data_IF_157165812701
#
_entry.id   IF_157165812701
#
_cell.length_a   1.000
_cell.length_b   1.000
_cell.length_c   1.000
_cell.angle_alpha   90.00
_cell.angle_beta   90.00
_cell.angle_gamma   90.00
#
_symmetry.space_group_name_H-M   'P 1'
#
loop_
_entity.id
_entity.type
_entity.pdbx_description
1 polymer ?
#
# COMPACT_ATOMS: atom_id res chain seq x y z
N UNK A 1 -16.56 12.39 9.05
CA UNK A 1 -18.16 12.41 8.36
C UNK A 1 -18.63 11.47 7.49
N UNK A 2 -20.27 11.12 7.10
CA UNK A 2 -20.35 10.08 6.61
C UNK A 2 -20.88 10.86 5.24
N UNK A 3 -20.44 10.84 4.51
CA UNK A 3 -21.02 11.58 3.42
C UNK A 3 -21.11 10.68 1.98
N UNK A 4 -20.37 9.43 2.26
CA UNK A 4 -20.39 8.73 1.54
C UNK A 4 -20.67 6.95 1.77
N UNK A 5 -21.07 6.31 1.19
CA UNK A 5 -21.15 4.74 1.47
C UNK A 5 -19.62 4.28 0.64
N UNK A 6 -19.39 4.37 -0.58
CA UNK A 6 -17.82 3.98 -1.11
C UNK A 6 -17.74 5.07 -1.99
N UNK A 7 -15.84 5.18 -1.87
CA UNK A 7 -15.02 6.18 -2.53
C UNK A 7 -14.70 5.44 -3.69
N UNK A 8 -14.08 5.77 -4.51
CA UNK A 8 -13.35 5.61 -5.55
C UNK A 8 -12.24 6.20 -5.70
N UNK A 9 -10.89 5.81 -5.45
CA UNK A 9 -9.11 6.63 -5.71
C UNK A 9 -8.70 6.16 -6.60
N UNK A 10 -7.13 6.62 -6.45
CA UNK A 10 -6.01 6.06 -7.57
C UNK A 10 -4.91 5.84 -6.47
N UNK A 11 -4.01 4.89 -6.82
CA UNK A 11 -2.86 4.24 -6.13
C UNK A 11 -1.55 4.37 -7.41
N UNK A 12 -0.68 4.92 -6.90
CA UNK A 12 0.54 4.56 -7.80
C UNK A 12 1.45 3.64 -6.70
N UNK A 13 1.58 4.48 -5.17
CA UNK A 13 2.42 4.14 -4.26
C UNK A 13 2.05 3.77 -3.06
N UNK A 14 0.45 3.73 -2.89
CA UNK A 14 -0.03 4.13 -1.70
C UNK A 14 -1.24 5.16 -2.07
N UNK A 15 -1.45 5.48 -2.28
CA UNK A 15 -2.36 6.63 -2.70
C UNK A 15 -4.01 6.20 -2.25
N UNK A 16 -4.59 5.24 -2.32
CA UNK A 16 -5.83 4.39 -1.48
C UNK A 16 -5.75 3.86 -0.50
N UNK A 17 -4.28 3.32 -0.07
CA UNK A 17 -4.29 2.50 1.37
C UNK A 17 -3.91 3.22 2.47
N UNK A 18 -2.60 4.55 2.02
CA UNK A 18 -2.13 5.52 2.98
C UNK A 18 -3.75 6.30 3.65
N UNK A 19 -4.58 7.28 2.90
CA UNK A 19 -5.55 8.15 3.52
C UNK A 19 -6.51 6.72 3.96
N UNK A 20 -6.91 5.65 3.44
CA UNK A 20 -7.91 4.99 4.38
C UNK A 20 -7.39 4.65 5.60
N UNK A 21 -5.96 4.44 5.90
CA UNK A 21 -5.70 3.85 6.68
C UNK A 21 -5.62 5.26 8.09
N UNK A 22 -5.50 6.42 7.60
CA UNK A 22 -5.31 7.59 8.26
C UNK A 22 -6.46 7.99 8.77
N UNK A 23 -7.91 7.46 8.27
CA UNK A 23 -8.86 7.52 9.00
C UNK A 23 -9.74 5.96 9.21
N UNK A 24 -9.45 5.18 9.34
CA UNK A 24 -9.89 4.06 9.57
C UNK A 24 -11.28 3.55 8.61
N UNK A 25 -10.93 3.53 7.28
CA UNK A 25 -11.33 3.11 6.19
C UNK A 25 -10.39 1.73 5.90
N UNK A 26 -11.37 0.73 4.86
CA UNK A 26 -10.84 -0.10 4.25
C UNK A 26 -10.50 0.03 2.65
N UNK A 27 -9.36 0.20 2.61
CA UNK A 27 -9.21 0.17 0.87
C UNK A 27 -8.50 -0.82 0.24
N UNK A 28 -8.38 -1.59 -0.91
CA UNK A 28 -7.62 -2.36 -1.97
C UNK A 28 -7.39 -1.38 -2.96
N UNK A 29 -5.49 -1.39 -3.10
CA UNK A 29 -5.09 -1.32 -4.33
C UNK A 29 -5.33 -2.65 -5.33
N UNK A 30 -6.12 -2.92 -6.46
CA UNK A 30 -5.96 -3.85 -7.08
C UNK A 30 -4.35 -4.02 -7.88
N UNK A 31 -4.30 -5.17 -8.39
CA UNK A 31 -3.35 -5.52 -8.94
C UNK A 31 -3.36 -4.36 -10.50
N UNK A 32 -2.48 -4.00 -11.20
CA UNK A 32 -2.63 -3.05 -13.03
C UNK A 32 -3.56 -4.24 -13.26
N UNK A 33 -4.46 -3.81 -14.28
CA UNK A 33 -5.05 -4.78 -14.93
C UNK A 33 -6.20 -5.12 -14.85
N UNK A 34 -6.61 -4.68 -13.28
CA UNK A 34 -8.00 -5.51 -12.45
C UNK A 34 -8.82 -4.77 -12.49
N UNK A 35 -8.47 -3.34 -12.99
CA UNK A 35 -10.30 -2.50 -12.82
C UNK A 35 -9.20 -1.29 -13.61
N UNK A 36 -10.32 -0.73 -14.80
CA UNK A 36 -10.69 0.41 -15.56
C UNK A 36 -9.27 1.28 -14.93
N UNK A 37 -8.31 2.09 -15.69
CA UNK A 37 -7.71 3.31 -15.62
C UNK A 37 -7.70 4.18 -16.54
N UNK A 38 -8.00 3.47 -18.07
CA UNK A 38 -8.00 4.54 -19.34
C UNK A 38 -8.76 5.97 -19.15
N UNK A 39 -7.88 6.49 -19.75
CA UNK A 39 -8.76 8.16 -19.38
C UNK A 39 -8.46 9.09 -18.44
N UNK A 40 -7.91 8.47 -17.47
CA UNK A 40 -7.55 8.94 -16.21
C UNK A 40 -6.56 9.95 -16.38
N UNK A 41 -6.65 11.34 -16.19
CA UNK A 41 -5.99 12.55 -16.01
C UNK A 41 -5.37 12.31 -15.01
N UNK A 42 -3.92 12.35 -15.25
CA UNK A 42 -2.56 11.87 -14.51
C UNK A 42 -1.03 13.00 -14.71
N UNK A 43 -0.11 12.94 -14.33
CA UNK A 43 1.07 13.77 -14.57
C UNK A 43 1.89 12.81 -15.00
N UNK A 44 1.75 11.61 -15.02
CA UNK A 44 2.50 10.23 -15.35
C UNK A 44 2.15 9.69 -16.72
N UNK A 45 1.37 10.21 -17.70
CA UNK A 45 0.89 9.70 -18.64
C UNK A 45 1.75 9.18 -19.52
N UNK A 46 1.58 7.73 -20.48
CA UNK A 46 2.84 7.36 -20.78
C UNK A 46 3.82 6.45 -19.96
N UNK A 47 3.77 6.77 -18.45
CA UNK A 47 5.09 5.83 -17.87
C UNK A 47 3.51 4.46 -17.53
N UNK A 48 4.67 3.52 -17.51
CA UNK A 48 4.34 1.91 -18.09
C UNK A 48 4.36 1.22 -17.00
N UNK A 49 5.88 1.64 -16.44
CA UNK A 49 6.31 0.74 -15.73
C UNK A 49 5.80 0.42 -13.71
N UNK A 50 5.27 1.40 -13.15
CA UNK A 50 4.54 1.36 -12.38
C UNK A 50 3.05 2.08 -12.67
N UNK A 51 1.90 1.54 -13.22
CA UNK A 51 0.97 1.89 -13.37
C UNK A 51 -0.08 2.55 -12.20
N UNK A 52 -0.63 3.63 -12.31
CA UNK A 52 -2.05 4.06 -11.41
C UNK A 52 -3.16 2.93 -11.50
N UNK A 53 -3.57 2.47 -10.24
CA UNK A 53 -4.70 1.28 -10.62
C UNK A 53 -5.75 2.48 -9.82
N UNK A 54 -6.98 2.44 -10.40
CA UNK A 54 -8.27 2.45 -9.60
C UNK A 54 -9.01 1.98 -8.66
N UNK A 55 -9.03 1.98 -7.44
CA UNK A 55 -9.70 1.53 -6.40
C UNK A 55 -10.77 1.72 -5.14
N UNK A 56 -11.44 0.65 -4.65
CA UNK A 56 -12.50 1.07 -3.62
C UNK A 56 -11.97 1.48 -2.32
N UNK A 57 -12.53 2.70 -1.86
CA UNK A 57 -12.77 3.10 -0.57
C UNK A 57 -13.86 2.71 0.51
N UNK A 58 -13.93 2.21 1.44
CA UNK A 58 -15.19 1.52 2.12
C UNK A 58 -15.22 1.26 3.40
N UNK A 59 -16.44 1.16 4.23
CA UNK A 59 -16.00 0.90 5.66
C UNK A 59 -16.27 -0.43 6.25
N UNK A 60 -16.43 -1.44 5.04
CA UNK A 60 -16.29 -2.88 4.85
C UNK A 60 -15.25 -3.34 4.02
N UNK A 61 -15.21 -4.90 4.34
CA UNK A 61 -15.01 -5.79 3.17
C UNK A 61 -15.85 -6.48 2.29
N UNK A 62 -16.77 -6.09 2.72
CA UNK A 62 -18.10 -6.38 1.70
C UNK A 62 -18.64 -5.81 0.89
N UNK A 63 -18.24 -4.16 0.99
CA UNK A 63 -18.51 -3.05 0.01
C UNK A 63 -17.22 -3.15 -1.07
N UNK A 64 -15.80 -3.48 -0.61
CA UNK A 64 -14.76 -3.48 -1.32
C UNK A 64 -14.87 -4.92 -2.29
N UNK A 65 -15.65 -5.01 -1.95
CA UNK A 65 -16.27 -6.48 -2.38
C UNK A 65 -16.73 -6.62 -3.52
N UNK A 66 -17.76 -6.03 -3.06
CA UNK A 66 -19.09 -5.57 -3.87
C UNK A 66 -18.57 -5.03 -5.47
N UNK A 67 -17.47 -4.02 -4.81
CA UNK A 67 -17.26 -2.63 -5.76
C UNK A 67 -16.07 -3.70 -6.96
N UNK A 68 -15.34 -4.65 -6.34
CA UNK A 68 -14.66 -5.34 -7.12
C UNK A 68 -15.17 -6.09 -8.11
N UNK A 69 -16.15 -7.10 -7.71
CA UNK A 69 -17.39 -7.60 -8.84
C UNK A 69 -18.02 -7.01 -9.79
N UNK A 70 -18.48 -5.90 -9.23
CA UNK A 70 -19.63 -4.93 -10.23
C UNK A 70 -18.52 -4.78 -11.07
N UNK A 71 -17.36 -4.17 -10.56
CA UNK A 71 -16.51 -3.39 -12.13
C UNK A 71 -15.96 -4.17 -12.78
N UNK A 72 -15.30 -5.61 -12.08
CA UNK A 72 -14.97 -6.64 -12.82
C UNK A 72 -15.50 -7.07 -14.03
N UNK A 73 -17.27 -7.65 -13.32
CA UNK A 73 -18.22 -8.23 -13.91
C UNK A 73 -18.70 -7.04 -15.55
N UNK A 74 -18.53 -5.95 -15.59
CA UNK A 74 -18.66 -4.66 -16.37
C UNK A 74 -17.80 -4.93 -17.26
N UNK A 75 -17.05 -5.82 -17.81
CA UNK A 75 -16.33 -6.72 -18.85
C UNK A 75 -14.84 -5.07 -18.85
N UNK A 76 -14.68 -4.34 -18.65
CA UNK A 76 -13.90 -3.27 -18.80
C UNK A 76 -12.98 -3.50 -19.72
N UNK A 77 -12.34 -4.67 -19.93
CA UNK A 77 -11.28 -4.49 -21.28
C UNK A 77 -12.07 -5.00 -22.75
N UNK A 78 -13.23 -4.48 -22.54
CA UNK A 78 -14.28 -4.24 -23.94
C UNK A 78 -14.10 -2.46 -24.03
N UNK A 79 -13.68 -2.01 -22.90
CA UNK A 79 -14.04 -0.63 -23.37
C UNK A 79 -11.54 0.32 -22.61
N UNK A 80 -11.26 -0.69 -21.84
CA UNK A 80 -9.74 -0.52 -21.55
C UNK A 80 -8.92 -1.84 -22.19
N UNK A 81 -8.05 -0.98 -23.41
CA UNK A 81 -7.28 -1.85 -23.91
C UNK A 81 -6.09 -2.44 -22.63
N UNK A 82 -6.14 -2.01 -21.59
CA UNK A 82 -5.28 -2.49 -20.63
C UNK A 82 -5.83 -3.33 -19.75
N UNK A 83 -6.68 -3.15 -19.77
CA UNK A 83 -7.69 -4.18 -18.94
C UNK A 83 -7.69 -5.87 -19.14
N UNK A 84 -7.11 -6.84 -18.05
CA UNK A 84 -7.07 -7.57 -18.20
C UNK A 84 -8.66 -8.37 -18.50
N UNK A 85 -8.58 -9.23 -19.77
CA UNK A 85 -9.55 -10.33 -19.79
C UNK A 85 -10.11 -11.31 -18.58
N UNK A 86 -9.98 -11.17 -17.34
CA UNK A 86 -10.17 -12.39 -16.10
C UNK A 86 -11.34 -11.83 -15.29
N UNK A 87 -12.26 -12.93 -15.57
CA UNK A 87 -13.51 -12.84 -14.60
C UNK A 87 -13.26 -12.47 -13.46
N UNK A 88 -14.51 -11.92 -12.77
CA UNK A 88 -14.19 -12.44 -10.84
C UNK A 88 -14.42 -14.01 -10.47
N UNK A 89 -13.22 -14.13 -9.83
CA UNK A 89 -13.14 -15.78 -9.71
C UNK A 89 -13.89 -16.39 -8.83
N UNK A 90 -14.50 -17.43 -8.50
CA UNK A 90 -14.66 -17.45 -7.00
C UNK A 90 -13.55 -18.35 -6.23
N UNK A 91 -13.67 -18.35 -4.98
CA UNK A 91 -12.24 -18.91 -4.16
C UNK A 91 -12.35 -19.55 -2.96
N UNK A 92 -11.54 -20.82 -2.87
CA UNK A 92 -11.94 -21.58 -1.78
C UNK A 92 -10.85 -21.29 -1.44
N UNK A 93 -10.55 -20.77 -0.39
CA UNK A 93 -9.44 -20.71 1.09
C UNK A 93 -8.87 -22.08 1.69
N UNK A 94 -7.72 -22.19 2.10
CA UNK A 94 -7.36 -23.68 2.44
C UNK A 94 -7.93 -23.12 4.35
N UNK A 95 -8.25 -25.02 4.92
CA UNK A 95 -8.55 -24.47 6.20
C UNK A 95 -7.49 -23.63 6.84
N UNK A 96 -6.29 -23.95 6.86
CA UNK A 96 -5.39 -22.69 7.21
C UNK A 96 -4.79 -22.06 6.84
N UNK A 97 -4.46 -20.86 6.60
CA UNK A 97 -3.99 -20.03 6.31
C UNK A 97 -2.66 -19.81 6.60
N UNK A 98 -1.87 -19.79 5.69
CA UNK A 98 -0.20 -19.14 6.47
C UNK A 98 0.26 -17.84 5.67
N UNK A 99 0.19 -16.92 6.95
CA UNK A 99 0.40 -15.17 6.88
C UNK A 99 2.19 -15.37 7.26
N UNK A 100 2.37 -14.03 5.94
CA UNK A 100 3.92 -13.82 6.57
C UNK A 100 3.29 -12.54 7.60
N UNK A 101 4.45 -12.21 9.03
CA UNK A 101 4.18 -10.92 9.13
C UNK A 101 5.43 -10.09 9.03
N UNK A 102 5.50 -8.88 8.28
CA UNK A 102 6.02 -8.14 8.02
C UNK A 102 6.27 -6.75 9.54
N UNK A 103 7.71 -7.25 10.25
CA UNK A 103 6.99 -6.04 11.38
C UNK A 103 7.99 -4.95 11.21
N UNK A 104 8.84 -4.71 10.18
CA UNK A 104 8.88 -3.39 9.94
C UNK A 104 9.63 -3.65 7.78
N UNK A 105 10.04 -2.55 7.48
CA UNK A 105 10.20 -2.42 6.17
C UNK A 105 11.82 -2.32 5.93
N UNK A 106 12.41 -2.53 6.98
CA UNK A 106 13.85 -2.57 6.71
C UNK A 106 14.41 -0.71 6.38
N UNK A 107 13.79 0.28 6.57
CA UNK A 107 14.20 1.45 6.15
C UNK A 107 13.80 2.34 7.90
N UNK A 108 12.09 2.00 7.72
CA UNK A 108 11.68 2.98 8.79
C UNK A 108 10.87 2.27 9.81
N UNK A 109 11.21 2.04 11.20
CA UNK A 109 10.03 1.33 12.46
C UNK A 109 9.00 1.58 12.35
N UNK A 110 8.16 0.85 12.66
CA UNK A 110 7.03 1.55 12.54
C UNK A 110 6.84 2.18 14.63
N UNK A 111 5.72 3.52 14.56
CA UNK A 111 5.02 3.85 15.49
C UNK A 111 5.00 2.91 16.68
N UNK A 112 5.00 3.07 18.27
CA UNK A 112 4.44 2.60 19.05
C UNK A 112 3.11 1.72 19.02
N UNK A 113 2.14 2.80 18.76
CA UNK A 113 0.70 1.77 18.49
C UNK A 113 0.52 0.99 16.94
N UNK A 114 1.04 1.47 16.11
CA UNK A 114 1.12 0.56 15.10
C UNK A 114 2.31 -0.26 15.24
N UNK A 115 3.00 -0.79 15.61
CA UNK A 115 3.93 -1.65 16.47
C UNK A 115 2.77 -2.59 17.21
N UNK A 116 2.27 -2.24 18.56
CA UNK A 116 1.13 -2.52 19.40
C UNK A 116 -0.32 -3.57 18.44
N UNK A 117 -0.59 -2.67 17.73
CA UNK A 117 -1.46 -2.74 16.87
C UNK A 117 -1.26 -4.56 15.99
N UNK A 118 -0.28 -4.64 15.28
CA UNK A 118 0.72 -5.87 14.80
C UNK A 118 0.54 -6.76 15.67
N UNK A 119 0.77 -6.59 16.97
CA UNK A 119 1.41 -8.11 17.71
C UNK A 119 0.42 -8.67 17.94
N UNK A 120 -0.67 -7.63 18.05
CA UNK A 120 -2.02 -7.63 18.87
C UNK A 120 -2.59 -8.73 17.91
N UNK A 121 -2.83 -8.28 16.78
CA UNK A 121 -3.62 -9.24 15.46
C UNK A 121 -2.77 -10.44 15.26
N UNK A 122 -1.72 -10.06 15.25
CA UNK A 122 -0.53 -11.60 15.02
C UNK A 122 -1.09 -12.87 16.11
N UNK A 123 -0.80 -12.20 17.29
CA UNK A 123 -1.25 -13.00 18.29
C UNK A 123 -2.77 -13.66 18.63
N UNK A 124 -3.44 -12.93 18.02
CA UNK A 124 -5.08 -13.07 17.82
C UNK A 124 -5.09 -14.43 16.83
N UNK A 125 -4.84 -13.82 15.39
CA UNK A 125 -4.50 -14.97 14.39
C UNK A 125 -3.82 -16.13 14.92
N UNK A 126 -2.56 -15.90 15.55
CA UNK A 126 -2.02 -17.46 15.91
C UNK A 126 -2.85 -18.19 16.61
N UNK A 127 -3.80 -17.87 17.64
CA UNK A 127 -4.53 -18.59 18.65
C UNK A 127 -6.02 -18.36 17.95
N UNK A 128 -6.25 -18.27 16.78
CA UNK A 128 -7.26 -19.06 15.92
C UNK A 128 -6.92 -19.72 14.84
N UNK A 129 -5.31 -20.12 15.09
CA UNK A 129 -5.22 -21.50 14.12
C UNK A 129 -4.63 -21.38 13.00
N UNK A 130 -4.28 -19.43 12.60
CA UNK A 130 -3.65 -18.98 11.35
C UNK A 130 -2.10 -19.43 11.83
N UNK A 131 -1.16 -20.04 10.45
CA UNK A 131 0.27 -20.06 10.75
C UNK A 131 0.92 -18.75 10.15
N UNK A 132 1.37 -18.24 11.53
CA UNK A 132 2.24 -17.15 11.22
C UNK A 132 3.97 -16.89 11.82
N UNK A 133 4.04 -17.00 9.95
CA UNK A 133 5.90 -16.76 10.29
C UNK A 133 6.25 -15.34 10.06
N UNK A 134 7.58 -15.02 10.37
CA UNK A 134 8.15 -13.76 9.72
C UNK A 134 9.00 -13.79 8.76
N UNK A 135 8.32 -11.83 7.76
CA UNK A 135 9.03 -12.02 6.64
C UNK A 135 9.76 -11.04 7.06
N UNK A 136 11.29 -11.28 6.15
CA UNK A 136 11.81 -10.49 5.56
C UNK A 136 11.89 -9.61 5.09
N UNK A 137 12.19 -8.08 5.31
CA UNK A 137 11.65 -6.72 4.11
C UNK A 137 13.37 -6.52 3.47
N UNK A 138 13.67 -7.81 3.04
CA UNK A 138 15.18 -7.62 1.64
C UNK A 138 13.79 -7.25 0.01
N UNK A 139 14.79 -6.36 -0.21
CA UNK A 139 13.86 -6.12 -1.94
C UNK A 139 13.22 -4.95 -1.04
N UNK A 140 12.98 -4.23 0.13
CA UNK A 140 11.48 -3.13 0.17
C UNK A 140 12.65 -2.28 -0.19
N UNK A 141 13.99 -1.80 0.25
CA UNK A 141 14.72 -0.50 0.30
C UNK A 141 14.50 -0.12 -1.25
N UNK A 142 15.05 -1.38 -1.73
CA UNK A 142 15.63 -1.33 -3.41
C UNK A 142 14.24 -1.33 -4.41
N UNK A 143 12.97 -1.25 -3.80
CA UNK A 143 11.71 -1.21 -3.99
C UNK A 143 11.51 0.25 -4.38
N UNK A 144 11.71 0.83 -3.19
CA UNK A 144 11.40 2.26 -2.39
C UNK A 144 12.22 3.30 -3.09
N UNK A 145 13.72 2.99 -3.39
CA UNK A 145 14.72 3.74 -4.43
C UNK A 145 14.12 3.66 -5.88
N UNK A 146 13.62 2.67 -6.63
CA UNK A 146 13.04 2.37 -7.48
C UNK A 146 11.81 2.55 -7.80
N UNK A 147 11.12 2.79 -7.17
CA UNK A 147 9.77 3.71 -7.44
C UNK A 147 10.02 5.02 -7.18
N UNK A 148 10.88 5.53 -6.63
CA UNK A 148 11.14 6.71 -6.66
C UNK A 148 11.65 7.51 -7.98
N UNK A 149 12.79 7.10 -8.68
CA UNK A 149 13.43 6.89 -10.03
C UNK A 149 12.13 6.54 -10.77
N UNK A 150 11.47 5.54 -10.83
CA UNK A 150 10.18 5.84 -12.20
C UNK A 150 9.32 6.57 -12.03
N UNK A 151 8.81 6.95 -11.18
CA UNK A 151 8.09 8.37 -10.99
C UNK A 151 8.81 9.52 -11.36
N UNK A 152 10.06 9.53 -10.91
CA UNK A 152 10.65 10.87 -11.33
C UNK A 152 11.54 10.74 -12.72
N UNK A 153 11.25 9.84 -13.41
CA UNK A 153 12.12 9.12 -15.02
C UNK A 153 11.84 10.84 -16.26
N UNK A 154 10.94 10.96 -16.31
CA UNK A 154 10.47 12.32 -17.10
C UNK A 154 11.21 14.15 -16.85
N UNK A 155 12.31 13.77 -15.69
CA UNK A 155 12.42 14.79 -15.07
C UNK A 155 11.41 16.00 -14.88
N UNK A 156 10.52 15.31 -14.45
CA UNK A 156 9.22 16.43 -13.83
C UNK A 156 8.42 17.34 -15.31
N UNK A 157 8.65 16.54 -16.30
CA UNK A 157 8.33 17.68 -17.66
C UNK A 157 6.35 17.13 -17.67
N UNK A 158 6.04 16.04 -17.26
CA UNK A 158 4.73 16.17 -17.66
C UNK A 158 3.91 17.18 -16.75
N UNK A 159 4.33 17.00 -15.15
CA UNK A 159 3.77 18.02 -14.16
C UNK A 159 4.06 19.70 -14.34
N UNK A 160 5.17 19.93 -14.55
CA UNK A 160 5.59 21.30 -14.94
C UNK A 160 4.97 21.53 -16.39
N UNK A 161 4.38 21.01 -17.05
CA UNK A 161 3.28 21.20 -18.53
C UNK A 161 2.02 20.97 -17.86
N UNK A 162 1.35 20.91 -16.99
CA UNK A 162 0.40 20.83 -16.15
C UNK A 162 0.00 21.94 -15.22
N UNK A 163 0.84 22.33 -14.64
CA UNK A 163 1.23 23.48 -13.56
C UNK A 163 0.95 25.03 -14.77
N UNK A 164 1.92 24.27 -16.07
CA UNK A 164 1.75 25.54 -16.75
C UNK A 164 0.46 26.33 -17.29
N UNK A 165 -0.92 25.06 -17.66
CA UNK A 165 -1.65 25.29 -18.14
C UNK A 165 -2.34 26.51 -17.29
N UNK A 166 -2.29 26.05 -16.08
CA UNK A 166 -3.18 26.98 -15.10
C UNK A 166 -2.06 28.22 -14.21
N UNK A 167 -0.72 28.35 -14.85
CA UNK A 167 0.15 28.93 -14.24
C UNK A 167 0.43 28.74 -12.44
N UNK A 168 0.06 27.61 -12.05
CA UNK A 168 -0.26 26.69 -10.36
C UNK A 168 1.74 27.14 -10.06
N UNK A 169 1.61 27.87 -9.22
CA UNK A 169 3.16 27.40 -8.67
C UNK A 169 3.43 25.62 -7.89
N UNK A 170 4.38 25.79 -8.62
CA UNK A 170 5.03 24.56 -7.31
C UNK A 170 4.81 24.64 -6.08
N UNK A 171 4.26 23.64 -5.40
CA UNK A 171 4.11 22.93 -3.87
C UNK A 171 5.80 22.50 -3.56
N UNK A 172 5.84 22.98 -2.10
CA UNK A 172 7.07 21.97 -1.33
C UNK A 172 6.80 20.88 -1.63
N UNK A 173 5.99 20.07 -1.53
CA UNK A 173 6.09 18.74 -2.15
C UNK A 173 6.47 18.22 -2.94
N UNK A 174 5.94 18.94 -3.72
CA UNK A 174 6.55 18.47 -5.33
C UNK A 174 7.61 18.99 -5.84
N UNK A 175 8.68 19.30 -5.06
CA UNK A 175 10.39 20.04 -5.16
C UNK A 175 10.90 18.83 -5.34
N UNK A 176 10.60 17.52 -5.61
CA UNK A 176 11.52 16.17 -5.97
C UNK A 176 11.33 16.42 -7.63
N UNK A 177 10.17 16.36 -8.09
CA UNK A 177 9.56 16.71 -9.29
C UNK A 177 10.25 17.76 -9.95
N UNK A 178 10.23 18.91 -9.36
CA UNK A 178 10.52 20.31 -9.99
C UNK A 178 12.35 20.18 -10.15
N UNK A 179 12.77 19.43 -9.27
CA UNK A 179 14.46 19.27 -9.87
C UNK A 179 14.86 18.11 -10.29
N UNK A 180 13.58 17.20 -10.82
CA UNK A 180 14.32 16.24 -11.27
C UNK A 180 15.12 16.28 -12.98
N UNK A 181 15.94 15.53 -12.94
CA UNK A 181 16.33 15.53 -14.05
C UNK A 181 15.58 14.34 -14.80
N UNK A 182 15.56 14.32 -16.31
CA UNK A 182 15.46 13.35 -17.09
C UNK A 182 15.93 12.17 -17.20
N UNK A 183 15.72 11.01 -17.17
CA UNK A 183 16.67 9.61 -17.33
C UNK A 183 16.48 9.64 -19.04
N UNK A 184 17.35 8.96 -19.39
CA UNK A 184 17.58 8.27 -21.07
C UNK A 184 16.79 7.15 -20.98
N UNK A 185 16.36 6.42 -22.33
CA UNK A 185 15.66 5.16 -22.79
C UNK A 185 16.39 4.44 -22.07
N UNK A 186 18.14 4.16 -22.12
CA UNK A 186 18.79 3.03 -21.86
C UNK A 186 18.82 3.23 -20.78
N UNK A 187 18.90 3.30 -19.84
CA UNK A 187 18.74 3.73 -18.39
C UNK A 187 17.13 3.14 -18.04
N UNK A 188 16.20 3.83 -18.60
CA UNK A 188 14.99 3.69 -18.16
C UNK A 188 14.67 2.27 -18.22
N UNK A 189 14.95 1.63 -19.66
CA UNK A 189 14.89 0.32 -19.50
C UNK A 189 15.75 -0.99 -18.74
N UNK A 190 16.34 -0.33 -18.72
CA UNK A 190 17.38 -0.73 -17.35
C UNK A 190 16.95 -1.41 -15.97
N UNK A 191 16.66 0.47 -15.69
CA UNK A 191 15.55 0.26 -14.33
C UNK A 191 14.21 -0.80 -14.49
N UNK A 192 13.79 -0.78 -15.82
CA UNK A 192 12.56 -1.63 -15.81
C UNK A 192 13.24 -3.51 -15.86
N UNK A 193 14.08 -3.49 -16.52
CA UNK A 193 14.77 -4.80 -16.19
C UNK A 193 15.01 -5.30 -14.84
N UNK A 194 15.20 -4.36 -14.46
CA UNK A 194 15.70 -4.52 -12.45
C UNK A 194 14.40 -4.90 -11.71
N UNK A 195 13.95 -4.03 -12.07
CA UNK A 195 12.38 -4.46 -11.36
C UNK A 195 11.71 -5.67 -11.93
N UNK A 196 11.54 -6.07 -12.96
CA UNK A 196 11.33 -7.81 -13.39
C UNK A 196 12.33 -8.48 -12.62
N UNK A 197 14.11 -8.32 -12.14
CA UNK A 197 14.09 -9.08 -11.61
C UNK A 197 14.16 -9.13 -9.84
N UNK A 198 13.67 -7.84 -9.62
CA UNK A 198 13.10 -7.92 -7.56
C UNK A 198 11.37 -8.55 -7.87
N UNK A 199 10.79 -8.53 -8.86
CA UNK A 199 9.38 -9.09 -8.80
C UNK A 199 9.69 -10.59 -8.69
N UNK A 200 10.52 -10.92 -9.87
CA UNK A 200 10.80 -12.46 -10.06
C UNK A 200 11.47 -13.35 -8.38
N UNK A 201 12.21 -12.44 -8.00
CA UNK A 201 13.16 -12.54 -6.65
C UNK A 201 11.65 -12.31 -5.30
N UNK A 202 10.79 -11.61 -5.22
CA UNK A 202 10.16 -11.61 -4.21
C UNK A 202 9.25 -12.54 -4.74
N UNK A 203 8.70 -12.85 -5.52
CA UNK A 203 7.37 -13.74 -5.81
C UNK A 203 7.89 -15.29 -5.93
N UNK A 204 9.38 -15.46 -5.72
CA UNK A 204 10.28 -17.22 -5.68
C UNK A 204 10.17 -16.85 -4.13
N UNK A 205 10.44 -16.24 -3.47
CA UNK A 205 10.47 -15.70 -1.88
C UNK A 205 9.19 -16.45 -1.30
N UNK A 206 8.14 -15.98 -1.77
CA UNK A 206 6.36 -15.88 -1.69
C UNK A 206 6.40 -17.67 -2.01
N UNK A 207 6.76 -17.95 -2.89
CA UNK A 207 6.13 -19.76 -3.35
C UNK A 207 7.08 -20.27 -2.46
N UNK A 208 8.21 -20.35 -2.34
CA UNK A 208 9.06 -21.55 -1.37
C UNK A 208 8.76 -21.22 0.02
N UNK A 209 8.10 -20.15 0.54
CA UNK A 209 7.70 -19.89 1.79
C UNK A 209 6.15 -20.38 2.23
N UNK A 210 5.68 -20.77 0.54
CA UNK A 210 4.37 -20.93 0.57
C UNK A 210 3.39 -20.40 1.63
N UNK A 211 3.67 -18.94 1.58
CA UNK A 211 2.96 -18.14 2.69
C UNK A 211 1.89 -17.78 1.08
N UNK A 212 0.42 -17.79 1.93
CA UNK A 212 -1.00 -16.88 1.63
C UNK A 212 -1.21 -15.59 1.02
N UNK A 213 -0.33 -14.89 2.20
CA UNK A 213 -0.21 -13.14 2.50
C UNK A 213 0.74 -12.98 3.05
N UNK A 214 1.25 -11.43 2.92
CA UNK A 214 1.89 -10.73 3.62
C UNK A 214 1.24 -9.68 4.35
N UNK A 215 0.96 -9.64 5.80
CA UNK A 215 0.79 -8.92 6.30
C UNK A 215 1.93 -8.45 7.53
N UNK A 216 1.12 -6.56 7.82
CA UNK A 216 2.30 -5.09 8.46
C UNK A 216 1.69 -4.08 8.36
N UNK A 217 2.06 -3.08 8.98
CA UNK A 217 2.12 -1.78 8.63
C UNK A 217 1.62 -1.18 7.32
N UNK A 218 0.35 -0.50 6.93
CA UNK A 218 0.44 -0.08 5.96
C UNK A 218 1.09 1.36 5.63
N UNK A 219 1.07 2.17 7.36
CA UNK A 219 2.16 3.22 7.32
C UNK A 219 3.00 2.99 8.82
N UNK A 220 3.81 3.50 9.12
CA UNK A 220 4.66 3.67 10.50
C UNK A 220 4.28 4.64 11.13
N UNK A 221 3.24 5.58 10.52
CA UNK A 221 2.29 6.02 11.28
C UNK A 221 1.06 5.91 11.67
N UNK A 222 0.09 6.17 12.59
CA UNK A 222 -1.40 5.90 12.79
C UNK A 222 -1.78 7.19 11.92
N UNK A 223 -1.95 8.47 11.86
CA UNK A 223 -2.02 9.68 11.08
C UNK A 223 -0.90 10.81 11.33
N UNK A 224 0.07 11.10 9.82
CA UNK A 224 0.59 12.00 10.26
C UNK A 224 0.10 13.54 9.85
N UNK A 225 0.72 14.73 10.56
CA UNK A 225 0.06 16.18 10.84
C UNK A 225 0.13 16.22 9.40
N UNK A 226 -0.52 17.32 8.76
CA UNK A 226 -0.15 17.96 7.06
C UNK A 226 1.30 18.05 6.97
N UNK A 227 2.00 17.82 6.37
CA UNK A 227 3.27 17.97 5.57
C UNK A 227 4.07 17.63 6.23
N UNK A 228 3.81 16.07 7.05
CA UNK A 228 4.80 15.90 7.91
C UNK A 228 5.04 14.19 7.44
N UNK A 229 4.09 13.89 6.60
CA UNK A 229 4.11 13.06 5.72
C UNK A 229 5.59 12.75 5.31
N UNK A 230 6.79 11.72 5.22
CA UNK A 230 7.74 11.89 4.82
C UNK A 230 8.16 10.07 4.11
N UNK A 231 7.74 9.03 4.29
CA UNK A 231 7.60 8.19 3.06
C UNK A 231 6.56 7.35 3.34
N UNK A 232 6.68 6.89 2.27
CA UNK A 232 5.43 5.97 1.45
C UNK A 232 5.88 4.29 1.49
N UNK A 233 6.79 4.15 2.12
CA UNK A 233 8.12 3.30 2.22
C UNK A 233 7.28 1.51 2.17
N UNK A 234 6.20 1.84 3.22
CA UNK A 234 5.36 0.53 3.47
C UNK A 234 4.54 0.07 2.51
N UNK A 235 3.86 0.78 1.41
CA UNK A 235 3.09 0.74 0.44
C UNK A 235 3.42 0.48 -1.19
N UNK A 236 4.73 1.48 -1.69
CA UNK A 236 4.99 1.61 -2.38
C UNK A 236 6.03 0.18 -2.97
N UNK A 237 6.70 -0.62 -2.40
CA UNK A 237 7.17 -1.76 -3.00
C UNK A 237 5.50 -2.35 -3.61
N UNK A 238 4.49 -2.86 -2.92
CA UNK A 238 3.68 -3.77 -2.93
C UNK A 238 3.36 -2.76 -4.42
N UNK A 239 3.55 -1.51 -5.33
CA UNK A 239 2.85 -0.94 -6.17
C UNK A 239 3.72 -1.53 -7.16
N UNK A 240 5.38 -1.52 -6.70
CA UNK A 240 6.83 -2.07 -7.51
C UNK A 240 6.52 -3.48 -8.08
N UNK A 241 6.20 -3.89 -7.00
CA UNK A 241 5.80 -5.62 -7.36
C UNK A 241 4.70 -5.83 -8.22
N UNK A 242 3.40 -4.93 -7.65
CA UNK A 242 2.37 -5.18 -8.71
C UNK A 242 1.61 -5.81 -8.01
N UNK A 243 1.59 -6.18 -6.65
CA UNK A 243 0.49 -7.34 -5.46
C UNK A 243 -0.59 -6.31 -5.45
N UNK A 244 -1.63 -7.18 -5.22
CA UNK A 244 -2.64 -6.52 -4.63
C UNK A 244 -2.46 -6.73 -3.58
N UNK A 245 -2.61 -5.31 -2.46
CA UNK A 245 -2.61 -4.83 -1.28
C UNK A 245 -3.95 -4.18 -1.18
N UNK A 246 -4.49 -4.59 0.78
CA UNK A 246 -5.57 -4.62 1.40
C UNK A 246 -5.04 -3.54 2.39
N UNK A 247 -5.27 -1.75 2.82
CA UNK A 247 -5.51 -1.64 3.88
C UNK A 247 -7.32 -1.38 4.68
N UNK A 248 -6.95 -2.19 6.07
CA UNK A 248 -8.27 -2.39 6.97
C UNK A 248 -7.70 -2.08 8.42
N UNK A 249 -9.02 -1.32 8.88
CA UNK A 249 -8.79 -1.16 10.40
C UNK A 249 -8.46 -2.39 11.18
N UNK A 250 -7.53 -2.05 12.26
CA UNK A 250 -7.32 -3.08 12.82
C UNK A 250 -8.12 -3.22 14.51
N UNK A 251 -9.13 -2.53 14.15
CA UNK A 251 -10.11 -2.47 15.24
C UNK A 251 -9.56 -2.15 16.57
N UNK A 252 -8.58 -1.21 16.93
CA UNK A 252 -7.49 -0.92 17.81
C UNK A 252 -7.41 0.80 17.57
N UNK A 253 -7.02 1.63 18.46
CA UNK A 253 -7.01 2.28 18.38
C UNK A 253 -6.00 3.51 19.32
N UNK A 254 -4.94 4.11 18.49
CA UNK A 254 -3.80 4.92 19.50
C UNK A 254 -4.11 5.40 20.93
N UNK A 255 -3.17 4.78 21.93
CA UNK A 255 -3.35 5.21 23.18
C UNK A 255 -2.12 5.99 23.93
N UNK A 256 -2.33 6.63 24.01
CA UNK A 256 -1.23 8.01 24.81
C UNK A 256 -0.48 7.13 26.18
N UNK A 257 -1.23 6.46 26.66
CA UNK A 257 -0.94 5.82 27.83
C UNK A 257 0.09 4.49 27.15
N UNK A 258 -0.41 3.75 26.76
CA UNK A 258 0.11 2.24 26.02
C UNK A 258 0.89 2.44 25.64
N UNK A 259 1.21 3.71 24.11
CA UNK A 259 1.50 3.83 23.20
C UNK A 259 2.90 4.97 23.01
N UNK A 260 3.19 4.68 24.51
CA UNK A 260 4.65 6.24 24.83
C UNK A 260 5.83 6.03 24.17
N UNK A 261 5.81 7.19 23.48
CA UNK A 261 7.66 7.65 22.88
C UNK A 261 8.77 6.40 23.60
N UNK A 262 9.28 5.42 22.54
CA UNK A 262 10.41 4.64 22.87
C UNK A 262 11.33 5.25 23.47
N UNK A 263 12.09 5.28 24.36
CA UNK A 263 13.22 5.86 24.96
C UNK A 263 14.67 4.67 24.85
N UNK A 264 15.64 5.08 24.32
CA UNK A 264 16.78 4.53 24.21
C UNK A 264 16.87 3.59 22.49
N UNK A 265 15.67 3.86 21.92
CA UNK A 265 15.58 3.28 20.83
C UNK A 265 16.49 3.84 19.19
N UNK A 266 17.55 2.79 18.76
CA UNK A 266 18.84 3.29 17.78
C UNK A 266 17.99 3.46 16.99
N UNK A 267 18.10 4.46 16.30
CA UNK A 267 17.37 4.30 14.56
C UNK A 267 17.87 3.77 13.95
N UNK A 268 17.31 3.12 12.56
CA UNK A 268 17.90 2.60 10.91
C UNK A 268 18.64 3.62 11.10
N UNK A 269 18.17 4.93 10.14
CA UNK A 269 18.85 5.68 9.44
C UNK A 269 18.12 6.80 10.01
N UNK A 270 18.54 8.58 9.30
CA UNK A 270 17.60 9.44 9.35
C UNK A 270 16.24 9.72 9.26
N UNK A 271 16.12 8.81 8.50
CA UNK A 271 14.43 8.67 7.90
C UNK A 271 13.62 7.96 9.22
N UNK A 272 14.17 6.83 9.63
CA UNK A 272 13.62 6.90 10.58
C UNK A 272 13.62 7.68 12.08
N UNK A 273 14.69 8.13 12.32
CA UNK A 273 14.94 9.05 13.78
C UNK A 273 13.87 10.11 13.17
N UNK A 274 14.09 10.55 11.94
CA UNK A 274 12.30 11.71 12.07
C UNK A 274 11.06 11.59 12.03
N UNK A 275 11.16 9.98 11.77
CA UNK A 275 9.59 9.89 12.21
C UNK A 275 9.35 8.93 13.44
N UNK A 276 10.71 9.10 14.13
CA UNK A 276 10.25 8.52 15.86
C UNK A 276 10.17 10.21 16.39
N UNK A 277 10.70 10.63 16.12
CA UNK A 277 10.80 11.80 16.38
C UNK A 277 9.29 13.12 16.50
N UNK A 278 8.62 12.98 15.49
CA UNK A 278 7.37 13.43 14.71
C UNK A 278 6.64 12.88 15.37
N UNK A 279 6.49 11.53 16.20
CA UNK A 279 5.86 10.50 16.77
C UNK A 279 4.93 11.49 18.29
N UNK A 280 3.68 11.87 18.09
CA UNK A 280 2.95 12.48 19.32
C UNK A 280 1.90 11.95 19.47
N UNK A 281 1.78 11.03 20.72
CA UNK A 281 1.42 10.60 21.31
C UNK A 281 0.01 10.73 21.80
N UNK A 282 0.15 12.10 22.25
CA UNK A 282 -1.63 12.91 22.48
C UNK A 282 -2.20 13.66 21.18
N UNK A 283 -1.29 13.87 20.02
CA UNK A 283 -1.78 14.18 19.27
C UNK A 283 -2.67 13.10 18.24
N UNK A 284 -2.30 11.81 18.16
CA UNK A 284 -2.80 10.63 18.11
C UNK A 284 -3.47 9.89 18.60
N UNK A 285 -3.77 9.95 19.92
CA UNK A 285 -4.61 9.19 20.94
C UNK A 285 -6.58 9.41 20.21
N UNK A 286 -6.57 8.11 20.33
CA UNK A 286 -7.87 7.97 19.79
C UNK A 286 -8.18 7.75 18.51
N UNK A 287 -7.18 7.95 17.37
CA UNK A 287 -7.12 8.06 16.41
C UNK A 287 -7.25 6.13 15.86
N UNK A 288 -7.75 6.04 14.87
CA UNK A 288 -7.53 4.40 14.82
C UNK A 288 -6.32 4.04 13.83
N UNK A 289 -5.98 2.79 13.88
CA UNK A 289 -4.72 2.24 13.35
C UNK A 289 -4.66 1.18 12.69
N UNK A 290 -4.75 1.32 11.54
CA UNK A 290 -4.78 0.39 10.12
C UNK A 290 -3.73 -0.32 9.96
N UNK A 291 -3.63 -1.60 9.08
CA UNK A 291 -2.77 -2.77 8.61
C UNK A 291 -3.09 -2.93 7.38
N UNK A 292 -2.41 -3.63 6.79
CA UNK A 292 -2.62 -4.02 5.30
C UNK A 292 -1.89 -5.52 5.19
N UNK A 293 -3.33 -6.12 4.15
CA UNK A 293 -2.73 -7.43 3.79
C UNK A 293 -2.50 -7.48 2.51
N UNK A 294 -1.71 -8.07 1.98
CA UNK A 294 -0.75 -8.01 0.70
C UNK A 294 -0.97 -9.83 -0.27
N UNK A 295 -1.39 -9.92 -0.94
CA UNK A 295 -0.97 -11.00 -1.71
C UNK A 295 -0.58 -10.99 -3.14
N UNK A 296 -0.44 -11.71 -3.75
CA UNK A 296 0.29 -11.71 -4.94
C UNK A 296 -0.52 -10.98 -5.85
N UNK A 297 0.63 -10.92 -7.31
CA UNK A 297 -0.36 -10.39 -8.07
C UNK A 297 -1.57 -11.41 -8.76
N UNK A 298 -2.79 -10.44 -9.12
CA UNK A 298 -4.26 -10.73 -9.82
C UNK A 298 -4.49 -11.78 -8.19
N UNK A 299 -4.55 -11.82 -7.35
CA UNK A 299 -5.35 -12.38 -6.40
C UNK A 299 -5.92 -11.59 -5.38
N UNK A 300 -6.96 -11.01 -5.99
CA UNK A 300 -8.04 -9.75 -5.68
C UNK A 300 -9.51 -10.49 -4.94
N UNK A 301 -9.47 -11.45 -5.76
CA UNK A 301 -10.48 -12.20 -4.52
C UNK A 301 -9.76 -13.34 -3.81
N UNK A 302 -8.48 -13.74 -3.52
CA UNK A 302 -8.27 -14.49 -2.76
C UNK A 302 -7.83 -13.69 -1.13
N UNK A 303 -7.42 -12.02 -1.69
CA UNK A 303 -7.11 -11.27 -0.66
C UNK A 303 -8.74 -11.17 0.19
N UNK A 304 -9.36 -10.19 -0.85
CA UNK A 304 -10.87 -10.25 0.06
C UNK A 304 -10.91 -10.87 1.09
N UNK A 305 -11.49 -12.58 0.12
CA UNK A 305 -12.06 -13.64 1.23
C UNK A 305 -10.50 -14.02 2.45
N UNK A 306 -9.58 -13.79 2.12
CA UNK A 306 -8.82 -13.48 3.51
C UNK A 306 -8.82 -12.67 4.13
N UNK A 307 -9.20 -11.88 4.34
CA UNK A 307 -9.42 -10.35 4.48
C UNK A 307 -10.65 -10.73 5.46
N UNK A 308 -11.91 -11.01 4.45
CA UNK A 308 -12.90 -11.27 5.43
C UNK A 308 -13.10 -12.17 6.51
N UNK A 309 -12.23 -13.18 6.27
CA UNK A 309 -12.14 -14.57 7.48
C UNK A 309 -11.12 -13.56 8.31
N UNK A 310 -10.49 -13.37 7.92
CA UNK A 310 -10.05 -12.32 9.42
C UNK A 310 -10.55 -11.18 9.99
N UNK A 311 -11.40 -10.53 9.40
CA UNK A 311 -12.21 -9.92 10.05
C UNK A 311 -13.63 -10.82 11.23
N UNK A 312 -13.90 -11.57 10.44
CA UNK A 312 -14.63 -12.18 10.95
C UNK A 312 -14.41 -13.02 12.80
N UNK A 313 -12.75 -13.77 12.51
CA UNK A 313 -11.84 -14.61 13.23
C UNK A 313 -11.59 -13.61 14.51
N UNK A 314 -11.46 -11.81 14.11
CA UNK A 314 -11.18 -11.47 15.28
C UNK A 314 -12.11 -10.85 15.71
N UNK A 315 -13.55 -10.51 15.12
CA UNK A 315 -14.50 -10.03 15.69
C UNK A 315 -14.55 -8.26 15.90
N UNK A 316 -14.27 -7.78 15.11
CA UNK A 316 -14.06 -6.12 14.86
C UNK A 316 -15.50 -5.99 14.59
#
# INVERSE_FOLDING_TARGET
MRGSCLGVGTDIGGSLRLPAACVGLYAIRPSQGRSPHFDARTALAGQEAIGGVNGPMARSVADLKLWMETVVGSEPWLRDPKALEIPWRPVNLPPKLKIAVLWDNGMVTPTPPVTRALKITVESLKAKGYDMVNWSPEGHPEAAVMCKKLLLADGGKSLRRILQETNEPWRPELGNYERAQAMDVYDLWQLQRERTILQANYLKRMVEAGVDAILGPTTPYVSPKNGQLKTVGYTNVFSVLDFSSASFPSGLKADKELDKRLVGQIPLNELDALTQEQYDPVGVHGLPISLQLTARRLQEEKLLAMLERIEKDLAW
#
